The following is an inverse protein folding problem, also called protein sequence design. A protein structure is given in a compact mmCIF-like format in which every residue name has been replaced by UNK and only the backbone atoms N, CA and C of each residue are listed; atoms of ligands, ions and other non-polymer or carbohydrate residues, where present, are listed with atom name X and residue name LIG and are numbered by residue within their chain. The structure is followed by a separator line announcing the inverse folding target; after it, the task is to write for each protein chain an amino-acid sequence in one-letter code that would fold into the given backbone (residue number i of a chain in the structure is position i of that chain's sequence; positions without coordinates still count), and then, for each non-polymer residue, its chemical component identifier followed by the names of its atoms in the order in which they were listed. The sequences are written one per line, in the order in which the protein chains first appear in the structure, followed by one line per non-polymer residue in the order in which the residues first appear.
data_IF_709331556476
#
_entry.id   IF_709331556476
#
_cell.length_a   1.000
_cell.length_b   1.000
_cell.length_c   1.000
_cell.angle_alpha   90.00
_cell.angle_beta   90.00
_cell.angle_gamma   90.00
#
_symmetry.space_group_name_H-M   'P 1'
#
loop_
_entity.id
_entity.type
_entity.pdbx_description
1 polymer ?
#
# COMPACT_ATOMS: atom_id res chain seq x y z
N UNK A 1 5.91 -4.68 -7.05
CA UNK A 1 4.29 -4.49 -6.87
C UNK A 1 3.44 -5.61 -7.14
N UNK A 2 3.14 -5.59 -8.57
CA UNK A 2 2.15 -7.07 -9.11
C UNK A 2 2.49 -8.16 -8.29
N UNK A 3 3.02 -8.61 -8.14
CA UNK A 3 3.31 -10.18 -7.26
C UNK A 3 3.02 -10.01 -5.43
N UNK A 4 2.71 -9.12 -5.37
CA UNK A 4 2.15 -8.16 -3.71
C UNK A 4 0.94 -8.28 -3.60
N UNK A 5 0.08 -8.31 -4.95
CA UNK A 5 -1.79 -8.44 -5.04
C UNK A 5 -1.71 -10.08 -4.41
N UNK A 6 -1.38 -10.79 -5.15
CA UNK A 6 -1.07 -12.28 -4.31
C UNK A 6 -0.56 -12.97 -3.27
N UNK A 7 0.68 -12.01 -2.86
CA UNK A 7 0.67 -12.03 -1.52
C UNK A 7 -0.41 -11.59 -0.47
N UNK A 8 -1.04 -10.70 -1.02
CA UNK A 8 -1.94 -10.14 0.11
C UNK A 8 -3.14 -10.53 0.26
N UNK A 9 -3.71 -10.94 -1.09
CA UNK A 9 -5.22 -11.24 -1.51
C UNK A 9 -5.07 -12.73 -1.25
N UNK A 10 -3.95 -13.22 -1.79
CA UNK A 10 -3.81 -14.79 -1.59
C UNK A 10 -3.75 -14.97 -0.47
N UNK A 11 -3.00 -14.14 0.55
CA UNK A 11 -2.99 -15.13 1.74
C UNK A 11 -4.49 -14.69 2.74
N UNK A 12 -5.72 -14.71 2.11
CA UNK A 12 -7.08 -14.85 2.56
C UNK A 12 -7.45 -16.30 1.97
N UNK A 13 -6.84 -17.51 2.77
CA UNK A 13 -7.74 -18.52 2.53
C UNK A 13 -9.10 -19.11 1.82
N UNK A 14 -9.99 -18.15 2.67
CA UNK A 14 -11.37 -18.15 2.38
C UNK A 14 -11.85 -17.13 1.73
N UNK A 15 -11.78 -17.25 0.56
CA UNK A 15 -12.34 -16.16 -0.45
C UNK A 15 -14.08 -16.51 -1.02
N UNK A 16 -14.44 -16.68 -0.20
CA UNK A 16 -16.11 -17.23 -0.10
C UNK A 16 -16.61 -15.64 0.45
N UNK A 17 -15.78 -14.58 1.33
CA UNK A 17 -16.43 -13.50 1.71
C UNK A 17 -16.09 -12.28 1.90
N UNK A 18 -15.37 -12.30 0.27
CA UNK A 18 -15.22 -10.92 -0.69
C UNK A 18 -13.66 -10.85 0.33
N UNK A 19 -13.63 -10.70 1.42
CA UNK A 19 -12.01 -9.68 1.96
C UNK A 19 -11.08 -10.04 1.03
N UNK A 20 -10.33 -10.93 0.46
CA UNK A 20 -9.45 -10.85 -0.68
C UNK A 20 -9.64 -10.10 -1.56
N UNK A 21 -10.69 -9.62 -2.21
CA UNK A 21 -10.96 -8.82 -2.97
C UNK A 21 -10.94 -7.05 -2.27
N UNK A 22 -11.30 -7.16 -0.73
CA UNK A 22 -10.93 -5.79 0.02
C UNK A 22 -9.25 -5.67 0.23
N UNK A 23 -8.97 -7.04 0.58
CA UNK A 23 -7.25 -6.47 0.64
C UNK A 23 -6.83 -6.51 -0.70
N UNK A 24 -7.03 -6.47 -1.70
CA UNK A 24 -6.26 -6.43 -3.39
C UNK A 24 -6.76 -4.67 -3.38
N UNK A 25 -7.57 -4.14 -3.26
CA UNK A 25 -7.74 -3.21 -3.27
C UNK A 25 -7.61 -1.92 -2.55
N UNK A 26 -7.22 -2.98 -0.68
CA UNK A 26 -6.74 -1.76 0.01
C UNK A 26 -4.73 -1.98 0.15
N UNK A 27 -4.07 -3.00 -1.25
CA UNK A 27 -2.83 -2.83 -1.26
C UNK A 27 -2.53 -2.09 -2.50
N UNK A 28 -3.47 -1.58 -3.03
CA UNK A 28 -3.30 -0.80 -4.49
C UNK A 28 -3.33 0.26 -3.65
N UNK A 29 -4.19 0.91 -2.67
CA UNK A 29 -4.55 1.92 -2.30
C UNK A 29 -3.37 2.56 -1.34
N UNK A 30 -3.40 1.81 -0.45
CA UNK A 30 -1.92 1.95 1.03
C UNK A 30 -0.87 2.67 0.22
N UNK A 31 -0.31 1.29 -0.79
CA UNK A 31 0.69 1.87 -1.85
C UNK A 31 0.66 3.16 -2.27
N UNK A 32 -0.22 3.60 -3.44
CA UNK A 32 -0.27 4.89 -3.62
C UNK A 32 -0.38 5.88 -3.07
N UNK A 33 -0.61 6.31 -1.73
CA UNK A 33 -0.57 6.88 -0.45
C UNK A 33 0.70 6.99 -0.06
N UNK A 34 1.35 5.82 -0.12
CA UNK A 34 2.48 5.95 0.33
C UNK A 34 3.59 6.25 -0.96
N UNK A 35 3.49 5.98 -1.96
CA UNK A 35 3.83 6.79 -2.96
C UNK A 35 4.48 8.26 -2.97
N UNK A 36 2.92 8.62 -2.78
CA UNK A 36 2.85 10.53 -2.55
C UNK A 36 3.50 10.76 -1.37
N UNK A 37 3.22 10.13 -0.36
CA UNK A 37 3.38 10.65 0.90
C UNK A 37 5.06 10.75 1.00
N UNK A 38 5.60 9.38 0.57
CA UNK A 38 7.15 9.54 0.48
C UNK A 38 7.57 10.79 -0.31
N UNK A 39 7.22 10.76 -2.14
CA UNK A 39 7.60 11.65 -2.76
C UNK A 39 7.21 13.24 -2.07
N UNK A 40 6.35 13.61 -1.45
CA UNK A 40 5.86 15.02 -0.77
C UNK A 40 7.14 15.01 0.34
N UNK A 41 7.02 14.24 1.63
CA UNK A 41 8.46 14.45 2.13
C UNK A 41 9.37 14.39 2.14
N UNK A 42 9.76 13.60 0.63
CA UNK A 42 11.24 13.92 0.16
C UNK A 42 11.50 15.33 -0.51
N UNK A 43 10.40 16.03 -1.23
CA UNK A 43 10.06 17.51 -1.67
C UNK A 43 10.71 18.23 -0.58
N UNK A 44 9.87 17.77 0.51
CA UNK A 44 9.78 18.81 1.97
C UNK A 44 11.37 18.66 2.14
N UNK A 45 11.83 17.68 2.68
CA UNK A 45 13.30 17.45 2.91
C UNK A 45 14.75 17.41 2.18
N UNK A 46 14.49 17.19 0.55
CA UNK A 46 15.42 17.06 -0.22
C UNK A 46 15.03 18.26 -1.49
N UNK A 47 14.26 18.58 -1.74
CA UNK A 47 13.98 19.71 -2.31
C UNK A 47 13.66 19.43 -3.89
N UNK A 48 13.53 18.24 -3.96
CA UNK A 48 13.29 17.37 -5.35
C UNK A 48 12.80 16.02 -5.01
N UNK A 49 11.54 15.41 -5.90
CA UNK A 49 11.06 14.40 -6.17
C UNK A 49 11.86 13.50 -7.25
N UNK A 50 12.33 12.11 -6.30
CA UNK A 50 12.99 11.33 -6.62
C UNK A 50 12.37 9.75 -7.72
N UNK A 51 12.67 9.65 -8.67
CA UNK A 51 12.24 7.89 -9.03
C UNK A 51 12.71 6.72 -7.89
N UNK A 52 14.10 6.85 -7.38
CA UNK A 52 13.81 5.82 -5.78
C UNK A 52 12.89 6.39 -4.58
N UNK A 53 12.47 7.43 -4.66
CA UNK A 53 11.91 7.83 -3.23
C UNK A 53 10.56 7.42 -3.42
N UNK A 54 9.77 7.06 -5.13
CA UNK A 54 8.87 6.85 -5.57
C UNK A 54 8.50 5.11 -5.16
N UNK A 55 9.70 4.23 -5.71
CA UNK A 55 10.02 3.01 -5.35
C UNK A 55 10.07 2.91 -4.18
N UNK A 56 10.35 3.76 -3.66
CA UNK A 56 10.47 3.08 -1.51
C UNK A 56 9.25 3.36 -1.39
N UNK A 57 8.85 4.34 -1.18
CA UNK A 57 7.34 4.89 -1.20
C UNK A 57 6.15 3.66 -1.35
N UNK A 58 6.86 3.09 -2.20
CA UNK A 58 6.08 1.83 -2.78
C UNK A 58 6.44 0.90 -1.72
N UNK A 59 7.43 0.21 -1.82
CA UNK A 59 8.04 -0.88 -0.97
C UNK A 59 7.20 -0.64 0.36
N UNK A 60 7.53 0.68 0.77
CA UNK A 60 7.18 0.71 2.32
C UNK A 60 5.74 1.20 1.98
N UNK A 61 5.00 1.59 1.65
CA UNK A 61 3.00 0.95 1.96
C UNK A 61 2.40 -0.62 1.43
N UNK A 62 3.62 -1.43 0.60
CA UNK A 62 3.49 -2.84 0.35
C UNK A 62 3.13 -3.23 1.48
N UNK A 63 4.60 -3.60 2.52
CA UNK A 63 5.32 -3.79 3.73
C UNK A 63 4.09 -3.06 4.84
N UNK A 64 3.56 -1.70 4.67
CA UNK A 64 2.77 -1.59 5.79
C UNK A 64 1.39 -2.04 6.06
N UNK A 65 0.92 -2.09 4.94
CA UNK A 65 -0.82 -2.63 4.87
C UNK A 65 -1.04 -4.24 4.63
N UNK A 66 0.66 -5.02 4.48
CA UNK A 66 0.37 -6.52 4.57
C UNK A 66 -0.08 -6.94 6.07
N UNK A 67 0.08 -6.41 7.10
CA UNK A 67 -0.12 -7.04 8.41
C UNK A 67 -2.10 -6.67 8.47
N UNK A 68 -2.42 -5.93 7.63
CA UNK A 68 -3.77 -4.99 7.97
C UNK A 68 -4.81 -4.93 7.02
N UNK A 69 -4.33 -5.40 5.65
CA UNK A 69 -5.03 -5.08 4.54
C UNK A 69 -6.31 -5.45 4.19
N UNK A 70 -6.81 -6.61 5.12
CA UNK A 70 -8.28 -7.42 5.33
C UNK A 70 -9.15 -7.08 6.38
N UNK A 71 -8.70 -5.84 7.03
CA UNK A 71 -8.68 -5.66 8.69
C UNK A 71 -9.31 -4.08 8.38
N UNK A 72 -9.05 -3.51 7.58
CA UNK A 72 -9.26 -1.88 7.28
C UNK A 72 -10.04 -1.49 5.86
N UNK A 73 -10.50 -0.85 6.03
CA UNK A 73 -11.71 0.03 5.09
C UNK A 73 -10.22 0.83 3.90
N UNK A 74 -10.97 0.71 2.58
CA UNK A 74 -9.90 1.83 2.02
C UNK A 74 -9.31 3.14 2.37
N UNK A 75 -10.25 3.63 3.14
CA UNK A 75 -9.79 4.80 3.83
C UNK A 75 -8.77 4.63 4.86
N UNK A 76 -8.92 3.80 5.66
CA UNK A 76 -7.78 3.22 6.54
C UNK A 76 -6.65 2.78 5.75
N UNK A 77 -6.71 1.93 4.81
CA UNK A 77 -5.66 1.63 3.81
C UNK A 77 -4.58 3.09 3.37
N UNK A 78 -5.23 4.08 3.13
CA UNK A 78 -4.41 5.40 2.55
C UNK A 78 -3.95 5.92 4.36
N UNK A 79 -4.38 5.75 5.28
CA UNK A 79 -3.66 6.26 6.60
C UNK A 79 -2.84 5.10 6.83
N UNK A 80 -2.70 4.23 6.27
CA UNK A 80 -1.42 2.96 6.69
C UNK A 80 -0.34 3.11 5.47
N UNK A 81 -0.92 3.67 4.81
CA UNK A 81 0.30 3.92 3.89
C UNK A 81 0.91 5.32 3.49
N UNK A 82 0.49 6.20 4.06
CA UNK A 82 0.56 7.52 3.95
C UNK A 82 1.94 7.81 5.00
#
# INVERSE_FOLDING_TARGET
WFGWFGFNAGSWLGNDDGVGAVMFLNTQVATAAAVLGWLVYEKLRHGSFTTLGAASGAVAGLVAITPAGGSVSPLGAIAVGA
#
